data_IF_383739168709
#
_entry.id   IF_383739168709
#
_cell.length_a   1.000
_cell.length_b   1.000
_cell.length_c   1.000
_cell.angle_alpha   90.00
_cell.angle_beta   90.00
_cell.angle_gamma   90.00
#
_symmetry.space_group_name_H-M   'P 1'
#
loop_
_entity.id
_entity.type
_entity.pdbx_description
1 polymer ?
#
# COMPACT_ATOMS: atom_id res chain seq x y z
N UNK A 1 37.04 0.60 7.25
CA UNK A 1 36.95 -0.83 6.29
C UNK A 1 36.69 -0.21 4.85
N UNK A 2 37.34 -0.59 3.61
CA UNK A 2 37.57 0.16 2.53
C UNK A 2 35.98 -0.62 1.98
N UNK A 3 34.72 -0.09 1.50
CA UNK A 3 34.06 0.08 0.70
C UNK A 3 34.45 -0.54 -0.61
N UNK A 4 33.71 -2.16 -0.86
CA UNK A 4 33.93 -2.63 -2.27
C UNK A 4 33.82 -2.01 -3.83
N UNK A 5 32.14 -0.84 -3.37
CA UNK A 5 31.77 -0.35 -4.18
C UNK A 5 32.79 1.19 -4.19
N UNK A 6 32.85 1.78 -5.50
CA UNK A 6 33.02 3.58 -5.29
C UNK A 6 32.07 4.09 -5.93
N UNK A 7 31.10 4.76 -4.97
CA UNK A 7 30.09 5.20 -5.05
C UNK A 7 30.22 6.76 -5.63
N UNK A 8 31.32 7.33 -5.60
CA UNK A 8 31.62 8.46 -6.09
C UNK A 8 31.87 8.60 -7.47
N UNK A 9 32.52 7.78 -7.88
CA UNK A 9 33.00 7.24 -9.44
C UNK A 9 31.41 6.48 -10.23
N UNK A 10 30.62 5.98 -9.55
CA UNK A 10 29.34 5.20 -10.04
C UNK A 10 27.94 6.35 -10.03
N UNK A 11 28.12 7.10 -9.09
CA UNK A 11 26.72 8.33 -8.96
C UNK A 11 27.14 9.93 -9.03
N UNK A 12 26.14 10.23 -9.39
CA UNK A 12 25.96 11.58 -9.76
C UNK A 12 26.23 12.14 -8.01
N UNK A 13 26.27 13.80 -7.63
CA UNK A 13 26.33 14.03 -6.31
C UNK A 13 25.06 14.19 -5.88
N UNK A 14 24.04 13.84 -6.22
CA UNK A 14 22.61 13.67 -5.90
C UNK A 14 22.26 11.97 -5.49
N UNK A 15 22.22 11.77 -5.94
CA UNK A 15 22.70 9.79 -5.86
C UNK A 15 23.43 9.59 -5.41
N UNK A 16 24.62 10.04 -5.27
CA UNK A 16 25.72 9.81 -4.03
C UNK A 16 25.13 10.12 -2.66
N UNK A 17 24.30 11.46 -2.49
CA UNK A 17 23.85 11.80 -0.98
C UNK A 17 22.92 10.80 -0.33
N UNK A 18 21.63 10.66 -1.33
CA UNK A 18 20.36 9.84 -1.51
C UNK A 18 21.12 8.41 -1.05
N UNK A 19 22.04 7.67 -1.60
CA UNK A 19 22.75 6.48 -1.65
C UNK A 19 23.32 6.23 -0.20
N UNK A 20 24.20 7.10 0.42
CA UNK A 20 25.24 7.18 1.37
C UNK A 20 24.39 7.72 2.96
N UNK A 21 23.69 8.89 2.51
CA UNK A 21 22.87 9.02 4.36
C UNK A 21 21.98 8.31 4.77
N UNK A 22 22.50 7.30 5.53
CA UNK A 22 21.54 6.14 6.15
C UNK A 22 20.54 6.31 7.08
N UNK A 23 20.95 7.43 7.96
CA UNK A 23 20.04 7.63 9.13
C UNK A 23 18.94 9.02 8.75
N UNK A 24 17.76 8.41 9.55
CA UNK A 24 16.67 9.15 9.33
C UNK A 24 15.96 9.13 7.79
N UNK A 25 15.30 9.83 8.01
CA UNK A 25 14.07 9.48 6.71
C UNK A 25 14.49 10.66 5.25
N UNK A 26 14.34 10.03 4.30
CA UNK A 26 15.29 10.59 2.94
C UNK A 26 14.35 10.59 2.24
N UNK A 27 14.05 11.61 1.38
CA UNK A 27 13.06 12.20 0.58
C UNK A 27 13.70 11.97 -0.97
N UNK A 28 13.55 12.06 -2.01
CA UNK A 28 13.99 11.55 -2.79
C UNK A 28 13.40 11.66 -4.06
N UNK A 29 13.37 13.24 -4.39
CA UNK A 29 11.75 13.49 -5.70
C UNK A 29 13.08 13.70 -7.21
N UNK A 30 12.64 12.69 -7.50
CA UNK A 30 13.52 12.33 -9.63
C UNK A 30 12.12 12.03 -10.86
N UNK A 31 12.60 12.98 -11.31
CA UNK A 31 12.02 12.74 -12.86
C UNK A 31 12.16 11.17 -13.37
N UNK A 32 11.31 10.84 -14.59
CA UNK A 32 11.67 9.64 -15.27
C UNK A 32 12.71 9.69 -16.30
N UNK A 33 13.95 9.09 -15.78
CA UNK A 33 14.81 8.11 -16.57
C UNK A 33 16.11 8.86 -15.26
N UNK A 34 15.94 9.49 -14.06
CA UNK A 34 17.25 9.99 -13.45
C UNK A 34 17.87 9.18 -12.46
N UNK A 35 17.55 7.99 -12.57
CA UNK A 35 18.47 6.54 -12.38
C UNK A 35 17.42 6.48 -11.05
N UNK A 36 16.20 7.23 -10.37
CA UNK A 36 15.90 6.57 -9.25
C UNK A 36 15.68 5.19 -8.99
N UNK A 37 15.33 3.80 -9.73
CA UNK A 37 16.00 2.94 -9.56
C UNK A 37 17.46 2.04 -9.54
N UNK A 38 18.38 2.80 -10.01
CA UNK A 38 19.72 2.33 -9.67
C UNK A 38 20.15 3.69 -7.83
N UNK A 39 19.59 4.98 -7.74
CA UNK A 39 19.67 4.74 -6.44
C UNK A 39 19.65 4.10 -5.35
N UNK A 40 17.97 3.30 -5.47
CA UNK A 40 18.18 2.53 -4.79
C UNK A 40 19.03 1.29 -4.33
N UNK A 41 19.07 0.78 -5.78
CA UNK A 41 20.00 -0.54 -5.38
C UNK A 41 21.29 -0.01 -5.14
N UNK A 42 21.88 0.84 -4.93
CA UNK A 42 23.12 1.38 -4.52
C UNK A 42 22.78 1.55 -3.06
N UNK A 43 21.99 2.09 -2.78
CA UNK A 43 21.68 2.74 -1.28
C UNK A 43 21.29 1.07 -0.54
N UNK A 44 20.44 0.19 -1.33
CA UNK A 44 20.49 -1.21 -0.78
C UNK A 44 21.88 -2.06 -0.24
N UNK A 45 22.89 -1.39 -1.45
CA UNK A 45 23.92 -2.15 -1.73
C UNK A 45 24.97 -1.53 0.06
N UNK A 46 25.13 -0.15 -0.34
CA UNK A 46 25.51 1.15 0.60
C UNK A 46 24.84 0.54 2.48
N UNK A 47 24.05 0.20 2.52
CA UNK A 47 23.45 -0.71 3.78
C UNK A 47 23.85 -1.67 4.38
N UNK A 48 24.56 -2.66 3.70
CA UNK A 48 25.04 -4.49 3.36
C UNK A 48 26.04 -3.58 3.96
N UNK A 49 27.05 -3.17 3.59
CA UNK A 49 28.24 -2.52 3.37
C UNK A 49 29.03 -1.97 5.05
N UNK A 50 28.11 -1.09 5.17
CA UNK A 50 27.76 -0.59 6.39
C UNK A 50 27.31 -1.80 7.51
N UNK A 51 27.06 -2.93 7.03
CA UNK A 51 27.05 -3.95 8.10
C UNK A 51 25.61 -4.34 8.32
N UNK A 52 24.54 -3.83 7.96
CA UNK A 52 23.28 -3.67 8.17
C UNK A 52 22.92 -5.11 7.67
N UNK A 53 22.35 -6.27 8.58
CA UNK A 53 21.99 -7.58 8.31
C UNK A 53 20.74 -7.56 7.57
N UNK A 54 20.98 -8.25 6.04
CA UNK A 54 20.07 -8.73 5.32
C UNK A 54 18.83 -8.27 5.66
N UNK A 55 18.19 -9.23 6.69
CA UNK A 55 16.95 -9.09 7.48
C UNK A 55 16.53 -8.32 8.21
N UNK A 56 17.06 -7.04 8.62
CA UNK A 56 17.02 -5.76 8.62
C UNK A 56 16.50 -4.97 7.47
N UNK A 57 16.40 -5.40 6.67
CA UNK A 57 16.67 -4.36 5.42
C UNK A 57 15.13 -5.46 4.86
N UNK A 58 14.33 -4.04 4.74
CA UNK A 58 12.66 -4.37 4.05
C UNK A 58 13.01 -3.11 2.29
N UNK A 59 12.37 -3.39 1.25
CA UNK A 59 12.51 -2.92 0.08
C UNK A 59 11.06 -3.12 -0.42
N UNK A 60 10.19 -2.06 -0.54
CA UNK A 60 8.70 -2.08 -0.64
C UNK A 60 8.97 -1.52 -2.44
N UNK A 61 8.10 -1.93 -3.20
CA UNK A 61 7.80 -1.55 -5.03
C UNK A 61 6.41 -1.68 -5.20
N UNK A 62 6.09 -0.93 -6.17
CA UNK A 62 5.00 -1.52 -6.81
C UNK A 62 4.71 -2.87 -7.81
N UNK A 63 5.69 -3.39 -7.79
CA UNK A 63 5.85 -4.59 -8.44
C UNK A 63 6.90 -5.58 -7.93
N UNK A 64 6.46 -6.89 -7.46
CA UNK A 64 7.12 -7.81 -6.93
C UNK A 64 8.53 -8.09 -8.56
N UNK A 65 8.46 -7.64 -9.51
CA UNK A 65 9.21 -7.81 -10.32
C UNK A 65 10.32 -6.76 -10.38
N UNK A 66 10.02 -5.57 -9.70
CA UNK A 66 10.81 -4.76 -9.18
C UNK A 66 11.96 -5.02 -8.08
N UNK A 67 10.63 -5.77 -7.31
CA UNK A 67 11.59 -6.15 -6.04
C UNK A 67 12.47 -6.71 -6.36
N UNK A 68 12.38 -8.48 -6.59
CA UNK A 68 13.49 -9.01 -7.07
C UNK A 68 15.06 -8.21 -8.07
N UNK A 69 14.52 -7.93 -9.01
CA UNK A 69 15.64 -7.19 -10.08
C UNK A 69 15.98 -5.96 -8.98
N UNK A 70 15.63 -5.13 -8.29
CA UNK A 70 16.64 -4.49 -7.62
C UNK A 70 17.55 -5.10 -6.59
N UNK A 71 16.88 -6.43 -6.05
CA UNK A 71 18.00 -7.22 -5.00
C UNK A 71 18.45 -7.95 -5.98
N UNK A 72 18.44 -8.50 -6.98
CA UNK A 72 19.26 -8.98 -7.83
C UNK A 72 20.60 -7.83 -8.01
N UNK A 73 20.58 -6.81 -8.37
CA UNK A 73 21.30 -6.02 -9.04
C UNK A 73 22.44 -5.48 -8.11
N UNK A 74 21.75 -5.56 -6.69
CA UNK A 74 22.52 -4.74 -5.64
C UNK A 74 23.31 -6.29 -5.01
N UNK A 75 22.97 -7.70 -5.18
CA UNK A 75 24.12 -8.65 -5.47
C UNK A 75 24.72 -9.02 -6.26
N UNK A 76 25.01 -8.40 -7.70
CA UNK A 76 25.68 -8.61 -8.82
C UNK A 76 27.10 -7.14 -8.30
N UNK A 77 26.48 -5.96 -7.55
CA UNK A 77 27.34 -4.75 -7.25
C UNK A 77 27.94 -5.47 -6.41
N UNK A 78 27.58 -6.02 -5.27
CA UNK A 78 28.39 -6.33 -4.20
C UNK A 78 29.22 -7.70 -4.25
N UNK A 79 29.09 -8.76 -5.05
CA UNK A 79 29.48 -10.08 -5.76
C UNK A 79 29.35 -11.05 -4.34
N UNK A 80 28.01 -10.34 -3.26
CA UNK A 80 27.88 -11.32 -2.83
C UNK A 80 26.41 -11.69 -2.84
N UNK A 81 25.64 -13.10 -2.45
CA UNK A 81 24.37 -13.06 -2.03
C UNK A 81 23.43 -11.99 -1.15
N UNK A 82 22.58 -11.28 -1.75
CA UNK A 82 22.02 -10.48 -0.57
C UNK A 82 20.62 -11.50 0.21
N UNK A 83 20.87 -12.51 0.22
CA UNK A 83 19.92 -13.88 0.56
C UNK A 83 19.05 -13.24 2.40
N UNK A 84 17.86 -12.56 2.28
CA UNK A 84 17.48 -11.96 3.45
C UNK A 84 16.98 -11.10 3.47
N UNK A 85 17.38 -10.46 2.35
CA UNK A 85 16.10 -8.81 2.06
C UNK A 85 14.94 -9.18 2.19
N UNK A 86 14.30 -8.48 2.64
CA UNK A 86 12.85 -8.28 2.22
C UNK A 86 12.14 -8.10 1.56
N UNK A 87 11.98 -8.47 0.25
CA UNK A 87 11.49 -7.43 -0.63
C UNK A 87 10.14 -7.99 -1.21
N UNK A 88 8.99 -6.69 -1.83
CA UNK A 88 8.05 -7.10 -2.03
C UNK A 88 7.06 -5.97 -2.44
N UNK A 89 5.95 -6.37 -2.97
CA UNK A 89 4.70 -5.10 -2.52
C UNK A 89 4.64 -4.37 -1.55
N UNK A 90 3.84 -3.37 -1.34
CA UNK A 90 3.53 -2.68 -0.16
C UNK A 90 2.15 -3.48 0.39
N UNK A 91 1.46 -3.49 -0.60
CA UNK A 91 0.43 -4.79 -0.40
C UNK A 91 0.70 -6.07 0.02
N UNK A 92 1.37 -6.38 -0.60
CA UNK A 92 1.96 -7.92 0.16
C UNK A 92 3.02 -7.56 1.13
N UNK A 93 3.41 -6.59 1.35
CA UNK A 93 4.23 -6.83 3.10
C UNK A 93 2.86 -6.58 3.73
N UNK A 94 1.73 -5.26 3.77
CA UNK A 94 0.81 -5.61 4.31
C UNK A 94 0.10 -6.77 4.79
N UNK A 95 0.08 -7.36 3.77
CA UNK A 95 -0.52 -8.95 3.70
C UNK A 95 0.15 -9.79 5.57
N UNK A 96 1.24 -9.68 4.83
CA UNK A 96 2.22 -10.71 5.75
C UNK A 96 2.04 -10.17 7.36
N UNK A 97 2.08 -9.66 7.19
CA UNK A 97 2.21 -8.43 8.84
C UNK A 97 0.75 -8.76 9.39
N UNK A 98 -0.24 -8.55 8.64
CA UNK A 98 -1.15 -8.59 9.27
C UNK A 98 -1.79 -10.02 9.32
N UNK A 99 -1.44 -11.04 8.71
CA UNK A 99 -1.99 -12.31 8.57
C UNK A 99 -1.61 -13.11 9.90
N UNK A 100 -0.27 -12.52 10.10
CA UNK A 100 0.51 -13.05 11.88
C UNK A 100 -0.15 -11.99 12.72
N UNK A 101 -0.58 -10.89 12.42
CA UNK A 101 -0.92 -9.76 13.45
C UNK A 101 -2.32 -9.28 13.22
N UNK A 102 -3.51 -9.71 12.86
CA UNK A 102 -4.79 -9.60 12.71
C UNK A 102 -5.32 -8.43 12.99
N UNK A 103 -5.66 -7.19 12.49
CA UNK A 103 -6.25 -6.07 13.21
C UNK A 103 -7.72 -6.23 14.40
N UNK A 104 -8.04 -5.30 15.01
CA UNK A 104 -8.79 -5.54 16.17
C UNK A 104 -10.08 -6.15 15.59
N UNK A 105 -10.60 -6.87 16.13
CA UNK A 105 -11.92 -7.40 15.17
C UNK A 105 -11.98 -8.19 14.72
N UNK A 106 -10.96 -8.40 13.70
CA UNK A 106 -10.82 -9.38 12.59
C UNK A 106 -10.17 -10.82 13.51
N UNK A 107 -11.14 -11.64 12.67
CA UNK A 107 -10.71 -13.35 13.42
C UNK A 107 -8.93 -13.51 12.35
N UNK A 108 -8.24 -14.88 13.31
CA UNK A 108 -7.24 -15.25 12.46
C UNK A 108 -7.56 -15.93 11.11
N UNK A 109 -7.18 -15.88 10.17
CA UNK A 109 -7.61 -16.47 8.68
C UNK A 109 -8.14 -15.48 7.88
N UNK A 110 -7.61 -14.32 7.87
CA UNK A 110 -8.06 -13.08 6.86
C UNK A 110 -7.46 -13.45 5.67
N UNK A 111 -9.18 -13.30 4.81
CA UNK A 111 -9.55 -13.78 4.12
C UNK A 111 -8.75 -11.65 2.69
N UNK A 112 -8.38 -11.25 1.51
CA UNK A 112 -8.34 -10.80 0.76
C UNK A 112 -9.17 -10.78 -0.13
N UNK A 113 -10.03 -9.41 -0.52
CA UNK A 113 -11.26 -9.56 -1.55
C UNK A 113 -10.77 -8.85 -2.51
N UNK A 114 -10.57 -9.39 -3.73
CA UNK A 114 -10.26 -8.98 -5.25
C UNK A 114 -11.39 -7.75 -5.31
N UNK A 115 -11.46 -6.84 -6.75
CA UNK A 115 -12.73 -6.22 -6.99
C UNK A 115 -14.21 -6.54 -7.28
N UNK A 116 -14.19 -7.81 -8.17
CA UNK A 116 -15.20 -9.00 -8.44
C UNK A 116 -15.50 -8.87 -6.68
N UNK A 117 -14.94 -9.57 -5.84
CA UNK A 117 -15.76 -9.74 -4.19
C UNK A 117 -16.26 -8.59 -3.95
N UNK A 118 -15.27 -7.66 -3.54
CA UNK A 118 -15.79 -6.33 -3.57
C UNK A 118 -17.11 -5.64 -3.87
N UNK A 119 -17.49 -5.74 -5.03
CA UNK A 119 -18.59 -5.56 -5.77
C UNK A 119 -19.68 -6.55 -5.75
N UNK A 120 -19.24 -7.69 -4.82
CA UNK A 120 -20.73 -8.77 -4.56
C UNK A 120 -21.16 -8.37 -3.77
N UNK A 121 -19.77 -7.98 -2.66
CA UNK A 121 -20.22 -7.77 -1.54
C UNK A 121 -21.16 -6.02 -0.91
N UNK A 122 -20.66 -5.21 -1.58
CA UNK A 122 -21.58 -3.86 -1.62
C UNK A 122 -23.34 -3.86 -2.56
N UNK A 123 -23.03 -5.24 -3.47
CA UNK A 123 -24.02 -5.49 -4.13
C UNK A 123 -25.23 -5.99 -2.59
N UNK A 124 -24.69 -6.77 -2.18
CA UNK A 124 -25.39 -7.58 -1.03
C UNK A 124 -25.97 -6.59 -0.09
N UNK A 125 -24.95 -5.32 0.38
CA UNK A 125 -25.36 -4.36 1.53
C UNK A 125 -26.67 -3.80 0.46
N UNK A 126 -26.73 -3.17 -0.67
CA UNK A 126 -26.81 -2.25 -1.24
C UNK A 126 -28.47 -2.93 -0.92
N UNK A 127 -28.81 -4.28 -1.49
CA UNK A 127 -30.05 -5.34 -1.25
C UNK A 127 -30.37 -4.99 -0.11
N UNK A 128 -29.91 -5.26 0.96
CA UNK A 128 -30.25 -5.68 2.45
C UNK A 128 -30.40 -4.18 2.46
N UNK A 129 -30.53 -3.36 2.29
CA UNK A 129 -30.63 -1.58 2.19
C UNK A 129 -32.02 -1.26 1.64
N UNK A 130 -32.28 -2.11 0.93
CA UNK A 130 -33.56 -2.09 -0.05
C UNK A 130 -32.92 -0.63 -0.52
N UNK A 131 -31.87 -0.16 -1.13
CA UNK A 131 -31.51 0.64 -1.96
C UNK A 131 -31.72 0.78 -2.94
N UNK A 132 -31.96 1.69 -3.99
CA UNK A 132 -32.26 1.87 -5.61
C UNK A 132 -33.70 1.42 -5.96
N UNK A 133 -34.47 0.95 -4.73
CA UNK A 133 -36.03 0.70 -5.45
C UNK A 133 -36.87 1.82 -5.67
N UNK A 134 -36.41 2.84 -6.05
CA UNK A 134 -37.37 4.10 -6.45
C UNK A 134 -37.34 4.23 -7.83
N UNK A 135 -38.19 5.35 -8.44
CA UNK A 135 -38.36 5.76 -9.84
C UNK A 135 -36.98 6.20 -10.39
N UNK A 136 -35.96 6.85 -9.39
CA UNK A 136 -34.69 7.24 -9.92
C UNK A 136 -34.00 5.94 -9.84
N UNK A 137 -32.90 6.01 -11.39
CA UNK A 137 -32.13 5.20 -11.07
C UNK A 137 -30.91 5.74 -10.40
N UNK A 138 -30.32 4.72 -9.67
CA UNK A 138 -29.27 4.72 -8.26
C UNK A 138 -27.57 4.27 -9.25
N UNK A 139 -26.92 5.17 -8.75
CA UNK A 139 -25.30 5.11 -9.45
C UNK A 139 -25.44 3.45 -9.10
N UNK A 140 -24.15 3.04 -10.02
CA UNK A 140 -24.03 1.83 -10.40
C UNK A 140 -22.85 1.24 -9.45
N UNK A 141 -22.75 -0.19 -8.87
CA UNK A 141 -22.08 0.27 -7.64
C UNK A 141 -20.48 -0.36 -7.85
N UNK A 142 -20.08 -0.13 -8.69
CA UNK A 142 -19.04 -0.29 -9.46
C UNK A 142 -18.47 1.99 -9.01
N UNK A 143 -19.30 2.71 -9.36
CA UNK A 143 -19.09 4.08 -9.05
C UNK A 143 -19.41 4.36 -7.79
N UNK A 144 -20.10 3.53 -6.73
CA UNK A 144 -19.85 3.94 -5.50
C UNK A 144 -18.66 3.50 -4.74
N UNK A 145 -18.78 1.93 -4.99
CA UNK A 145 -16.97 1.60 -4.18
C UNK A 145 -16.00 2.30 -4.65
N UNK A 146 -15.94 2.94 -6.03
CA UNK A 146 -14.92 3.91 -6.07
C UNK A 146 -14.92 5.01 -5.76
N UNK A 147 -15.99 5.81 -5.44
CA UNK A 147 -15.96 7.01 -4.44
C UNK A 147 -15.55 6.65 -2.79
N UNK A 148 -16.05 5.22 -2.66
CA UNK A 148 -15.47 5.15 -1.08
C UNK A 148 -13.87 4.74 -0.96
N UNK A 149 -13.76 4.16 -2.14
CA UNK A 149 -11.98 3.75 -2.00
C UNK A 149 -11.42 4.89 -2.24
N UNK A 150 -11.91 6.47 -3.20
CA UNK A 150 -11.14 7.04 -3.19
C UNK A 150 -11.39 7.80 -1.65
N UNK A 151 -12.39 8.24 -1.26
CA UNK A 151 -12.91 8.80 -0.01
C UNK A 151 -11.64 8.45 0.87
N UNK A 152 -11.43 7.01 1.12
CA UNK A 152 -10.44 6.64 1.89
C UNK A 152 -9.31 7.32 1.49
N UNK A 153 -8.73 6.69 0.30
CA UNK A 153 -7.47 6.97 0.07
C UNK A 153 -6.84 8.68 0.08
N UNK A 154 -7.70 9.47 -0.32
CA UNK A 154 -7.74 10.77 0.21
C UNK A 154 -7.94 11.29 1.30
N UNK A 155 -8.41 10.60 2.36
CA UNK A 155 -8.40 11.33 4.03
C UNK A 155 -10.03 11.83 3.96
N UNK A 156 -10.67 11.63 3.06
CA UNK A 156 -11.67 12.71 3.10
C UNK A 156 -13.20 12.69 3.39
N UNK A 157 -14.18 13.11 3.79
CA UNK A 157 -15.48 12.78 3.81
C UNK A 157 -16.21 11.89 2.73
N UNK A 158 -16.95 10.95 2.27
CA UNK A 158 -18.18 10.48 1.08
C UNK A 158 -18.55 11.15 0.47
N UNK A 159 -19.16 12.43 1.19
CA UNK A 159 -20.03 13.27 0.92
C UNK A 159 -19.43 14.79 0.04
N UNK A 160 -17.99 15.03 1.05
CA UNK A 160 -17.49 16.30 0.59
C UNK A 160 -16.77 15.49 -0.77
N UNK A 161 -16.15 14.44 -0.99
CA UNK A 161 -15.24 14.32 -2.16
C UNK A 161 -16.83 13.68 -3.20
N UNK A 162 -18.22 13.69 -2.85
CA UNK A 162 -18.85 13.01 -4.14
C UNK A 162 -19.62 14.97 -4.63
N UNK A 163 -19.36 16.17 -3.70
CA UNK A 163 -20.08 16.98 -3.73
C UNK A 163 -18.79 17.84 -4.37
N UNK A 164 -17.54 18.06 -4.13
CA UNK A 164 -16.20 18.06 -5.29
C UNK A 164 -16.20 17.74 -6.33
N UNK A 165 -16.44 16.31 -6.69
CA UNK A 165 -16.26 15.38 -7.45
C UNK A 165 -17.08 14.83 -8.74
N UNK A 166 -18.15 14.65 -7.86
CA UNK A 166 -19.62 13.88 -8.81
C UNK A 166 -20.83 14.84 -8.04
N UNK A 167 -20.87 15.93 -8.31
CA UNK A 167 -21.56 16.72 -7.68
C UNK A 167 -23.08 15.93 -8.38
N UNK A 168 -23.49 15.80 -9.32
CA UNK A 168 -24.84 15.10 -10.45
C UNK A 168 -25.25 13.63 -9.03
N UNK A 169 -24.32 13.08 -8.37
CA UNK A 169 -24.00 12.47 -6.87
C UNK A 169 -25.13 13.00 -5.95
N UNK A 170 -25.23 13.87 -5.55
CA UNK A 170 -25.24 14.48 -4.32
C UNK A 170 -26.79 13.79 -3.91
N UNK A 171 -27.77 14.00 -5.23
CA UNK A 171 -28.93 13.27 -4.30
C UNK A 171 -28.93 12.10 -3.79
N UNK A 172 -27.64 10.59 -4.06
CA UNK A 172 -27.65 10.29 -3.59
C UNK A 172 -26.59 9.94 -2.50
N UNK A 173 -25.95 10.68 -2.08
CA UNK A 173 -24.89 10.89 -0.94
C UNK A 173 -24.99 9.98 0.16
N UNK A 174 -26.49 9.93 0.65
CA UNK A 174 -26.96 9.25 2.00
C UNK A 174 -26.60 7.76 1.78
N UNK A 175 -27.62 7.61 1.09
CA UNK A 175 -27.81 6.08 0.48
C UNK A 175 -26.05 5.70 0.52
N UNK A 176 -25.11 6.55 -0.40
CA UNK A 176 -24.26 5.89 -0.83
C UNK A 176 -22.95 5.77 0.42
N UNK A 177 -23.20 6.75 1.66
CA UNK A 177 -22.80 6.54 2.73
C UNK A 177 -23.77 5.83 3.48
N UNK A 178 -24.41 5.17 3.83
CA UNK A 178 -25.44 3.94 4.24
C UNK A 178 -24.49 2.62 4.29
N UNK A 179 -24.52 2.65 2.73
CA UNK A 179 -24.01 1.69 1.53
C UNK A 179 -21.93 1.65 2.08
N UNK A 180 -21.64 2.43 2.22
CA UNK A 180 -19.99 2.49 3.05
C UNK A 180 -20.10 1.81 4.59
N UNK A 181 -21.04 2.20 5.20
CA UNK A 181 -20.97 1.86 6.63
C UNK A 181 -21.55 0.36 6.38
N UNK A 182 -22.62 -0.23 5.69
CA UNK A 182 -23.05 -1.58 5.56
C UNK A 182 -21.59 -2.11 4.94
N UNK A 183 -20.70 -1.83 4.34
CA UNK A 183 -19.41 -2.13 3.37
C UNK A 183 -18.77 -2.58 4.76
N UNK A 184 -18.30 -1.58 5.38
CA UNK A 184 -16.98 -1.82 6.62
C UNK A 184 -17.87 -3.16 7.40
N UNK A 185 -19.08 -3.01 8.08
CA UNK A 185 -19.59 -3.84 8.85
C UNK A 185 -19.79 -5.03 8.18
N UNK A 186 -19.86 -5.24 6.99
CA UNK A 186 -19.69 -6.68 6.16
C UNK A 186 -18.32 -7.28 6.34
N UNK A 187 -17.37 -6.35 6.28
CA UNK A 187 -15.83 -6.94 6.05
C UNK A 187 -15.54 -7.27 7.69
N UNK A 188 -16.09 -6.62 8.36
CA UNK A 188 -15.62 -6.85 9.92
C UNK A 188 -16.19 -8.06 10.07
N UNK A 189 -17.67 -8.15 9.77
CA UNK A 189 -18.66 -9.73 10.56
C UNK A 189 -17.89 -10.78 9.90
N UNK A 190 -17.30 -10.61 8.42
CA UNK A 190 -17.08 -12.00 7.85
C UNK A 190 -15.15 -12.32 7.57
N UNK A 191 -14.64 -11.16 8.66
CA UNK A 191 -13.27 -11.44 8.60
C UNK A 191 -12.63 -11.41 6.97
N UNK A 192 -13.15 -10.31 6.31
CA UNK A 192 -12.10 -9.68 4.75
C UNK A 192 -11.79 -8.73 4.64
N UNK A 193 -10.98 -8.39 4.25
CA UNK A 193 -10.09 -6.86 4.07
C UNK A 193 -9.89 -6.77 2.45
N UNK A 194 -10.44 -5.43 1.76
CA UNK A 194 -10.18 -5.44 0.39
C UNK A 194 -9.04 -4.88 0.32
N UNK A 195 -8.27 -4.40 -0.53
CA UNK A 195 -6.84 -3.81 -1.28
C UNK A 195 -6.67 -2.79 -0.44
N UNK A 196 -7.66 -1.61 -0.62
CA UNK A 196 -6.97 -0.45 0.30
C UNK A 196 -7.51 -0.96 2.17
N UNK A 197 -7.84 -2.11 2.74
CA UNK A 197 -7.98 -1.67 3.73
C UNK A 197 -6.55 -2.85 4.44
N UNK A 198 -6.03 -3.13 3.38
CA UNK A 198 -4.27 -3.96 3.73
C UNK A 198 -3.52 -2.91 3.98
N UNK A 199 -3.38 -1.19 3.48
CA UNK A 199 -2.79 -0.02 4.05
C UNK A 199 -2.66 -0.05 5.22
N UNK A 200 -4.39 0.66 5.19
CA UNK A 200 -5.14 1.10 6.33
C UNK A 200 -4.75 0.63 7.74
N UNK A 201 -4.81 -0.38 7.74
CA UNK A 201 -4.84 -1.81 8.58
C UNK A 201 -3.55 -1.84 9.28
N UNK A 202 -2.45 -1.97 8.52
CA UNK A 202 -0.89 -2.08 8.44
C UNK A 202 -0.56 -0.89 8.88
N UNK A 203 -1.14 0.43 8.91
CA UNK A 203 -0.51 1.93 9.12
C UNK A 203 -1.17 1.98 10.42
N UNK A 204 -2.31 1.95 10.63
CA UNK A 204 -2.96 1.67 12.69
C UNK A 204 -2.66 1.16 13.34
N UNK A 205 -1.95 -0.59 12.62
CA UNK A 205 -1.45 -1.24 13.55
C UNK A 205 0.11 -1.58 14.26
N UNK A 206 0.77 -0.52 12.93
CA UNK A 206 2.18 0.06 13.04
C UNK A 206 2.00 1.51 14.31
N UNK A 207 0.97 2.32 14.03
CA UNK A 207 0.89 3.51 15.02
C UNK A 207 0.37 2.91 16.52
N UNK A 208 -0.61 2.13 16.47
CA UNK A 208 -0.67 1.75 17.90
C UNK A 208 0.53 0.62 18.37
N UNK A 209 1.52 -0.08 17.69
CA UNK A 209 2.30 -1.13 18.18
C UNK A 209 3.56 -0.84 18.19
N UNK A 210 4.13 0.60 18.39
CA UNK A 210 5.65 0.53 18.18
C UNK A 210 6.82 -0.14 18.25
N UNK A 211 6.46 -1.75 19.03
CA UNK A 211 7.41 -2.75 19.48
C UNK A 211 7.41 -4.15 18.01
N UNK A 212 6.70 -3.45 16.94
CA UNK A 212 6.33 -4.40 16.10
C UNK A 212 7.21 -3.79 15.16
#
# INVERSE_FOLDING_TARGET
MAFIIDYQDKLNPAQYEAATTLDGPVLVVAGAGSGKTRTIVYRLARLMEEGVPPQQILLLTFTRKAAQEMTRRAEQLLGLGVSGVSGGTFHGFAYSVLRRFPPPGYKSGLTVMDTPDSLAALRSCKEDLKIGKGERAFPKTQTVLSLISKSRNKEVDLEGLIRREAAHLMPYAAEMGAMADAYAAYKLKHSVLDYDDLLFALEGHLRGNPDL
#
